data_IF_384793404403
#
_entry.id   IF_384793404403
#
_cell.length_a   1.000
_cell.length_b   1.000
_cell.length_c   1.000
_cell.angle_alpha   90.00
_cell.angle_beta   90.00
_cell.angle_gamma   90.00
#
_symmetry.space_group_name_H-M   'P 1'
#
loop_
_entity.id
_entity.type
_entity.pdbx_description
1 polymer ?
#
# COMPACT_ATOMS: atom_id res chain seq x y z
N UNK A 1 -13.34 -16.03 -5.48
CA UNK A 1 -14.30 -15.22 -6.58
C UNK A 1 -13.00 -14.18 -6.10
N UNK A 2 -13.08 -13.99 -4.58
CA UNK A 2 -12.20 -12.51 -4.08
C UNK A 2 -10.71 -11.62 -4.69
N UNK A 3 -10.06 -12.47 -5.09
CA UNK A 3 -8.81 -12.34 -5.67
C UNK A 3 -9.13 -10.98 -6.78
N UNK A 4 -9.98 -11.38 -7.25
CA UNK A 4 -10.17 -10.66 -8.83
C UNK A 4 -10.61 -9.18 -8.47
N UNK A 5 -11.72 -9.18 -7.19
CA UNK A 5 -11.87 -7.83 -6.74
C UNK A 5 -11.09 -6.64 -6.11
N UNK A 6 -9.96 -7.12 -5.46
CA UNK A 6 -9.08 -6.42 -4.89
C UNK A 6 -8.21 -6.21 -6.32
N UNK A 7 -7.65 -6.94 -7.30
CA UNK A 7 -7.12 -6.60 -8.03
C UNK A 7 -7.29 -5.67 -9.41
N UNK A 8 -8.86 -5.59 -9.03
CA UNK A 8 -9.71 -4.92 -10.10
C UNK A 8 -9.21 -3.39 -9.03
N UNK A 9 -9.58 -3.42 -8.23
CA UNK A 9 -9.78 -1.93 -7.09
C UNK A 9 -8.91 -1.58 -7.32
N UNK A 10 -7.61 -2.29 -7.35
CA UNK A 10 -6.04 -1.22 -7.44
C UNK A 10 -5.76 -1.32 -8.72
N UNK A 11 -6.22 -1.80 -9.58
CA UNK A 11 -6.33 -1.49 -11.08
C UNK A 11 -6.71 -0.22 -11.63
N UNK A 12 -8.22 0.11 -11.11
CA UNK A 12 -8.65 1.08 -11.27
C UNK A 12 -8.12 2.41 -10.10
N UNK A 13 -8.05 2.35 -8.83
CA UNK A 13 -6.96 3.45 -8.52
C UNK A 13 -5.71 3.58 -8.98
N UNK A 14 -5.03 2.83 -9.47
CA UNK A 14 -3.94 3.62 -10.37
C UNK A 14 -4.40 3.90 -11.60
N UNK A 15 -4.97 3.19 -12.18
CA UNK A 15 -5.86 4.08 -13.68
C UNK A 15 -6.17 5.49 -13.24
N UNK A 16 -6.88 5.84 -12.50
CA UNK A 16 -7.85 6.91 -11.72
C UNK A 16 -6.35 8.16 -11.60
N UNK A 17 -5.43 7.44 -10.65
CA UNK A 17 -4.03 8.15 -10.05
C UNK A 17 -3.41 8.61 -11.37
N UNK A 18 -3.49 7.96 -12.18
CA UNK A 18 -2.19 8.08 -13.56
C UNK A 18 -3.34 9.11 -14.41
N UNK A 19 -4.47 8.90 -14.71
CA UNK A 19 -5.48 9.26 -15.97
C UNK A 19 -5.56 11.29 -15.38
N UNK A 20 -5.84 10.67 -13.80
CA UNK A 20 -6.50 12.99 -13.73
C UNK A 20 -5.17 13.69 -14.05
N UNK A 21 -4.59 13.33 -14.81
CA UNK A 21 -3.19 14.04 -14.97
C UNK A 21 -2.32 14.95 -13.75
N UNK A 22 -2.38 14.29 -12.38
CA UNK A 22 -1.38 14.54 -11.92
C UNK A 22 -0.11 13.45 -11.73
N UNK A 23 0.69 13.87 -12.62
CA UNK A 23 2.03 13.16 -12.69
C UNK A 23 2.71 13.33 -11.78
N UNK A 24 3.42 15.07 -11.14
CA UNK A 24 3.80 15.48 -10.10
C UNK A 24 3.19 14.55 -8.42
N UNK A 25 2.06 14.16 -8.82
CA UNK A 25 1.27 13.41 -7.41
C UNK A 25 1.86 12.18 -7.50
N UNK A 26 2.00 11.00 -8.68
CA UNK A 26 2.21 10.14 -8.63
C UNK A 26 3.50 9.38 -7.83
N UNK A 27 4.66 9.94 -7.77
CA UNK A 27 5.61 9.75 -6.93
C UNK A 27 5.63 10.27 -5.41
N UNK A 28 4.47 11.04 -5.12
CA UNK A 28 4.12 11.30 -3.65
C UNK A 28 3.08 10.47 -3.20
N UNK A 29 2.13 9.66 -4.36
CA UNK A 29 1.33 8.77 -3.74
C UNK A 29 2.30 7.27 -3.96
N UNK A 30 3.04 7.30 -4.44
CA UNK A 30 4.46 6.17 -4.71
C UNK A 30 4.66 5.92 -3.15
N UNK A 31 5.33 7.25 -2.72
CA UNK A 31 6.01 7.73 -1.43
C UNK A 31 5.21 7.34 -0.27
N UNK A 32 4.05 8.06 -0.80
CA UNK A 32 3.31 7.83 0.87
C UNK A 32 2.74 6.39 1.08
N UNK A 33 2.59 5.92 0.14
CA UNK A 33 1.98 4.42 -0.04
C UNK A 33 3.04 3.32 0.57
N UNK A 34 4.27 4.06 -0.10
CA UNK A 34 5.43 2.92 0.38
C UNK A 34 5.96 3.13 2.04
N UNK A 35 5.38 4.42 2.24
CA UNK A 35 5.99 4.79 3.91
C UNK A 35 4.93 4.03 4.57
N UNK A 36 3.43 4.27 4.02
CA UNK A 36 2.66 3.45 4.83
C UNK A 36 3.06 1.83 5.26
N UNK A 37 3.52 1.20 4.10
CA UNK A 37 3.77 -0.04 4.02
C UNK A 37 4.84 -0.61 5.09
N UNK A 38 5.74 0.27 4.81
CA UNK A 38 6.99 0.20 6.07
C UNK A 38 6.54 0.00 7.51
N UNK A 39 5.58 0.93 7.81
CA UNK A 39 5.13 1.26 8.91
C UNK A 39 4.43 0.40 8.93
N UNK A 40 3.31 -0.48 8.54
CA UNK A 40 2.90 -1.71 8.89
C UNK A 40 3.50 -2.71 8.74
N UNK A 41 4.96 -2.87 8.06
CA UNK A 41 5.70 -3.60 8.17
C UNK A 41 6.71 -4.15 9.54
N UNK A 42 7.07 -2.83 10.00
CA UNK A 42 7.56 -2.81 11.53
C UNK A 42 6.49 -2.62 12.14
N UNK A 43 5.28 -2.45 12.21
CA UNK A 43 3.95 -3.21 13.34
C UNK A 43 4.42 -4.42 13.49
N UNK A 44 4.11 -5.26 12.45
CA UNK A 44 4.23 -7.08 11.91
C UNK A 44 5.36 -7.50 12.27
N UNK A 45 6.35 -6.96 12.67
CA UNK A 45 7.44 -7.58 12.94
C UNK A 45 7.68 -7.26 14.63
N UNK A 46 7.45 -5.89 14.85
CA UNK A 46 7.58 -5.80 16.83
C UNK A 46 6.31 -6.65 17.18
N UNK A 47 5.26 -6.63 16.62
CA UNK A 47 3.98 -7.70 17.14
C UNK A 47 4.21 -8.79 17.18
N UNK A 48 5.45 -9.93 16.41
CA UNK A 48 6.13 -11.04 16.22
C UNK A 48 6.73 -11.19 17.36
N UNK A 49 7.99 -9.96 17.33
CA UNK A 49 8.90 -10.41 18.30
C UNK A 49 8.50 -10.16 19.66
N UNK A 50 7.34 -9.07 19.74
CA UNK A 50 6.95 -9.63 21.51
C UNK A 50 5.93 -10.71 21.84
N UNK A 51 5.30 -12.09 20.13
CA UNK A 51 5.14 -12.69 20.36
C UNK A 51 6.28 -14.42 21.22
N UNK A 52 7.43 -13.31 20.37
CA UNK A 52 8.33 -14.93 20.69
C UNK A 52 9.10 -14.51 21.94
N UNK A 53 9.23 -13.55 22.48
CA UNK A 53 9.41 -13.06 24.29
C UNK A 53 8.30 -13.26 25.24
N UNK A 54 7.14 -14.33 24.76
CA UNK A 54 6.04 -14.71 25.87
C UNK A 54 6.46 -16.10 25.53
#
# INVERSE_FOLDING_TARGET
MEKNELAKAGKNFLTDLVGNDKLEGLPKVAAYTGLALLELAKLVLEAKEAKERL
#
